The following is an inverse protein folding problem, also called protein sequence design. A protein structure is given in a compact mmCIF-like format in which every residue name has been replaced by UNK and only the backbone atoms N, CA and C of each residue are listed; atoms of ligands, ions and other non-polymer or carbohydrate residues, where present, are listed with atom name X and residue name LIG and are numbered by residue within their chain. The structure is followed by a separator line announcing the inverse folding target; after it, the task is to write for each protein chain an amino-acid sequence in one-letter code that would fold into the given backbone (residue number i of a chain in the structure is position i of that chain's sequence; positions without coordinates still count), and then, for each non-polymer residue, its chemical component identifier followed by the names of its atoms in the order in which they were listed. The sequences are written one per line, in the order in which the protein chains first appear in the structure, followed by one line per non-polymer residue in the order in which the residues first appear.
data_IF_837846339139
#
_entry.id   IF_837846339139
#
_cell.length_a   1.000
_cell.length_b   1.000
_cell.length_c   1.000
_cell.angle_alpha   90.00
_cell.angle_beta   90.00
_cell.angle_gamma   90.00
#
_symmetry.space_group_name_H-M   'P 1'
#
loop_
_entity.id
_entity.type
_entity.pdbx_description
1 polymer ?
#
# COMPACT_ATOMS: atom_id res chain seq x y z
N UNK A 1 -7.19 18.19 -15.61
CA UNK A 1 -7.30 18.95 -14.13
C UNK A 1 -6.75 17.95 -12.81
N UNK A 2 -6.27 18.75 -11.91
CA UNK A 2 -5.43 18.26 -10.87
C UNK A 2 -6.44 18.04 -9.71
N UNK A 3 -7.67 18.62 -10.18
CA UNK A 3 -9.05 18.96 -8.91
C UNK A 3 -10.30 18.19 -9.10
N UNK A 4 -9.59 17.57 -10.74
CA UNK A 4 -11.31 16.59 -10.81
C UNK A 4 -11.54 15.71 -10.41
N UNK A 5 -13.12 15.80 -10.27
CA UNK A 5 -13.26 14.31 -9.28
C UNK A 5 -14.01 13.08 -10.55
N UNK A 6 -13.88 12.03 -10.14
CA UNK A 6 -13.94 10.67 -10.72
C UNK A 6 -15.21 11.15 -11.80
N UNK A 7 -16.36 11.46 -11.19
CA UNK A 7 -17.28 11.64 -11.62
C UNK A 7 -17.51 13.01 -13.19
N UNK A 8 -16.27 14.31 -12.41
CA UNK A 8 -16.69 14.63 -13.72
C UNK A 8 -15.89 14.57 -14.42
N UNK A 9 -14.30 13.90 -14.47
CA UNK A 9 -13.42 12.86 -15.73
C UNK A 9 -14.29 11.88 -16.65
N UNK A 10 -15.45 11.38 -15.80
CA UNK A 10 -16.44 10.53 -16.24
C UNK A 10 -17.59 11.38 -17.78
N UNK A 11 -17.75 12.50 -16.54
CA UNK A 11 -18.60 13.62 -17.47
C UNK A 11 -18.27 13.93 -18.57
N UNK A 12 -16.64 14.28 -18.55
CA UNK A 12 -16.38 15.38 -19.86
C UNK A 12 -15.32 14.13 -20.43
N UNK A 13 -15.25 12.81 -20.20
CA UNK A 13 -14.61 11.78 -20.81
C UNK A 13 -15.79 10.96 -22.34
N UNK A 14 -17.24 10.89 -21.69
CA UNK A 14 -18.36 10.87 -22.28
C UNK A 14 -18.88 12.09 -23.01
N UNK A 15 -18.73 13.50 -23.40
CA UNK A 15 -18.76 14.28 -24.10
C UNK A 15 -18.24 14.52 -25.15
N UNK A 16 -16.90 14.08 -24.95
CA UNK A 16 -15.54 13.39 -25.76
C UNK A 16 -15.88 12.61 -26.70
N UNK A 17 -16.72 11.39 -26.19
CA UNK A 17 -16.75 10.18 -27.05
C UNK A 17 -17.87 10.39 -27.58
N UNK A 18 -18.73 11.77 -27.05
CA UNK A 18 -20.23 11.84 -28.50
C UNK A 18 -19.71 12.52 -29.00
N UNK A 19 -18.96 13.64 -28.89
CA UNK A 19 -18.42 14.48 -29.99
C UNK A 19 -17.80 13.98 -30.94
N UNK A 20 -16.70 12.75 -30.52
CA UNK A 20 -15.52 12.01 -31.48
C UNK A 20 -16.80 11.20 -32.62
N UNK A 21 -17.62 10.85 -31.72
CA UNK A 21 -19.21 10.04 -32.53
C UNK A 21 -19.72 10.75 -33.48
N UNK A 22 -19.99 12.13 -33.42
CA UNK A 22 -20.68 13.40 -34.25
C UNK A 22 -20.11 13.21 -35.29
N UNK A 23 -18.48 14.32 -34.82
CA UNK A 23 -17.74 14.06 -36.00
C UNK A 23 -17.48 13.52 -37.02
N UNK A 24 -17.49 12.13 -36.59
CA UNK A 24 -17.09 10.66 -37.47
C UNK A 24 -18.13 10.23 -38.33
N UNK A 25 -19.17 10.79 -38.01
CA UNK A 25 -20.36 10.80 -38.70
C UNK A 25 -20.47 12.04 -39.67
N UNK A 26 -20.27 13.31 -39.84
CA UNK A 26 -20.47 14.37 -40.54
C UNK A 26 -18.82 13.92 -41.89
N UNK A 27 -20.42 14.68 -43.26
CA UNK A 27 -19.53 14.67 -44.49
C UNK A 27 -17.95 14.91 -44.70
N UNK A 28 -17.43 15.52 -43.84
CA UNK A 28 -16.25 16.35 -44.35
C UNK A 28 -15.25 16.07 -43.49
N UNK A 29 -15.13 14.68 -42.91
CA UNK A 29 -14.34 14.12 -42.24
C UNK A 29 -13.94 12.98 -42.95
N UNK A 30 -12.12 13.17 -43.11
CA UNK A 30 -11.51 12.23 -43.88
C UNK A 30 -11.15 10.59 -43.42
N UNK A 31 -11.52 10.67 -42.03
CA UNK A 31 -11.79 9.81 -40.89
C UNK A 31 -12.58 9.38 -40.47
N UNK A 32 -13.23 8.22 -40.66
CA UNK A 32 -14.36 7.33 -40.16
C UNK A 32 -13.91 6.39 -38.69
N UNK A 33 -14.44 6.59 -37.91
CA UNK A 33 -14.13 6.02 -36.26
C UNK A 33 -15.69 4.91 -36.56
N UNK A 34 -15.63 3.47 -36.64
CA UNK A 34 -16.48 3.06 -36.00
C UNK A 34 -16.64 2.93 -34.50
N UNK A 35 -18.46 2.40 -34.51
CA UNK A 35 -18.95 2.85 -32.96
C UNK A 35 -17.65 1.87 -31.90
N UNK A 36 -17.91 0.67 -32.35
CA UNK A 36 -16.93 -0.36 -31.44
C UNK A 36 -15.33 0.67 -31.26
N UNK A 37 -14.92 0.66 -31.99
CA UNK A 37 -13.47 1.27 -31.75
C UNK A 37 -13.59 2.73 -31.03
N UNK A 38 -14.69 3.32 -31.06
CA UNK A 38 -14.98 4.56 -29.84
C UNK A 38 -15.26 4.33 -28.74
N UNK A 39 -16.13 2.64 -28.55
CA UNK A 39 -16.54 2.70 -27.00
C UNK A 39 -15.17 1.90 -26.72
N UNK A 40 -14.40 0.98 -27.44
CA UNK A 40 -13.67 0.43 -26.91
C UNK A 40 -12.51 1.43 -26.75
N UNK A 41 -12.22 2.07 -27.11
CA UNK A 41 -10.99 3.85 -26.97
C UNK A 41 -11.64 4.55 -25.85
N UNK A 42 -12.68 4.90 -25.51
CA UNK A 42 -13.03 5.42 -24.57
C UNK A 42 -13.31 4.41 -23.52
N UNK A 43 -13.46 3.09 -23.38
CA UNK A 43 -13.31 2.50 -21.79
C UNK A 43 -11.46 2.33 -21.38
N UNK A 44 -11.00 2.44 -22.84
CA UNK A 44 -9.51 2.25 -22.43
C UNK A 44 -9.33 3.56 -21.75
N UNK A 45 -9.18 4.19 -22.55
CA UNK A 45 -8.74 5.93 -21.89
C UNK A 45 -9.68 5.95 -20.83
N UNK A 46 -10.69 5.92 -20.36
CA UNK A 46 -11.65 5.85 -18.76
C UNK A 46 -10.63 5.49 -18.02
N UNK A 47 -10.38 4.02 -18.28
CA UNK A 47 -10.01 3.07 -16.89
C UNK A 47 -8.42 3.61 -16.77
N UNK A 48 -7.21 4.14 -18.18
CA UNK A 48 -6.07 4.40 -17.71
C UNK A 48 -5.87 5.92 -17.64
N UNK A 49 -6.81 6.85 -17.46
CA UNK A 49 -6.85 8.13 -17.49
C UNK A 49 -7.76 8.00 -15.52
N UNK A 50 -8.29 7.50 -14.71
CA UNK A 50 -8.53 7.20 -13.72
C UNK A 50 -7.16 7.58 -12.87
N UNK A 51 -7.44 8.85 -12.00
CA UNK A 51 -6.07 8.75 -11.00
C UNK A 51 -5.77 7.91 -9.33
N UNK A 52 -7.19 7.69 -9.06
CA UNK A 52 -6.97 7.24 -7.77
C UNK A 52 -6.94 5.35 -8.03
N UNK A 53 -6.30 4.88 -8.22
CA UNK A 53 -5.43 3.28 -8.36
C UNK A 53 -6.24 2.36 -7.83
N UNK A 54 -7.15 2.62 -6.65
CA UNK A 54 -7.52 2.27 -5.56
C UNK A 54 -9.50 1.77 -6.54
N UNK A 55 -9.59 3.03 -6.78
CA UNK A 55 -10.64 2.93 -7.81
C UNK A 55 -10.88 2.66 -8.65
N UNK A 56 -9.81 3.01 -9.98
CA UNK A 56 -9.83 1.98 -10.95
C UNK A 56 -9.32 0.56 -10.92
N UNK A 57 -8.63 0.03 -10.26
CA UNK A 57 -8.81 -1.61 -9.83
C UNK A 57 -10.36 -1.69 -9.35
N UNK A 58 -11.08 -1.16 -8.75
CA UNK A 58 -12.24 -1.98 -8.21
C UNK A 58 -13.32 -1.06 -9.44
N UNK A 59 -13.14 -0.45 -10.36
CA UNK A 59 -13.90 -0.21 -11.67
C UNK A 59 -13.44 -1.27 -12.37
N UNK A 60 -12.49 -1.71 -12.73
CA UNK A 60 -11.74 -1.94 -14.14
C UNK A 60 -12.71 -3.67 -14.50
N UNK A 61 -12.90 -4.63 -13.57
CA UNK A 61 -13.84 -5.25 -14.01
C UNK A 61 -15.03 -5.56 -14.72
N UNK A 62 -15.68 -4.22 -13.95
CA UNK A 62 -17.40 -3.86 -14.68
C UNK A 62 -16.73 -2.79 -15.89
N UNK A 63 -15.70 -2.35 -16.51
CA UNK A 63 -15.59 -1.49 -17.54
C UNK A 63 -14.68 -2.85 -19.01
N UNK A 64 -14.92 -3.94 -18.59
CA UNK A 64 -14.60 -5.01 -19.14
C UNK A 64 -15.94 -5.79 -19.92
N UNK A 65 -16.71 -5.52 -19.10
CA UNK A 65 -17.98 -6.47 -19.55
C UNK A 65 -18.88 -5.14 -20.92
N UNK A 66 -19.09 -6.67 -21.66
CA UNK A 66 -19.28 -5.81 -23.30
C UNK A 66 -20.62 -5.30 -23.23
N UNK A 67 -21.32 -5.17 -22.46
CA UNK A 67 -22.89 -4.56 -22.31
C UNK A 67 -22.57 -3.71 -21.16
N UNK A 68 -21.81 -2.84 -21.12
CA UNK A 68 -21.84 -1.68 -19.57
C UNK A 68 -22.59 -0.34 -20.21
N UNK A 69 -24.02 -0.49 -19.55
CA UNK A 69 -24.24 1.14 -19.87
C UNK A 69 -23.58 2.48 -19.80
N UNK A 70 -24.17 3.69 -20.35
CA UNK A 70 -23.51 4.94 -19.76
C UNK A 70 -24.25 4.64 -18.22
N UNK A 71 -25.77 4.50 -18.01
CA UNK A 71 -26.33 4.95 -16.48
C UNK A 71 -25.60 3.69 -15.38
N UNK A 72 -25.05 2.60 -16.02
CA UNK A 72 -24.66 1.63 -15.06
C UNK A 72 -23.06 1.84 -15.08
N UNK A 73 -22.57 2.32 -15.63
CA UNK A 73 -21.45 3.17 -15.36
C UNK A 73 -21.05 4.53 -14.52
N UNK A 74 -21.96 4.82 -14.66
CA UNK A 74 -22.25 6.43 -13.94
C UNK A 74 -23.00 6.21 -11.82
N UNK A 75 -23.61 4.90 -12.42
CA UNK A 75 -24.09 4.51 -11.28
C UNK A 75 -22.74 4.13 -10.26
N UNK A 76 -21.75 3.06 -10.82
CA UNK A 76 -20.59 2.61 -10.42
C UNK A 76 -19.18 3.64 -9.72
N UNK A 77 -19.43 4.47 -10.83
CA UNK A 77 -18.46 5.47 -10.65
C UNK A 77 -18.55 6.18 -9.42
N UNK A 78 -20.06 6.48 -9.05
CA UNK A 78 -20.40 7.49 -8.52
C UNK A 78 -20.72 6.54 -7.14
N UNK A 79 -20.85 5.17 -6.15
CA UNK A 79 -20.69 4.72 -5.33
C UNK A 79 -19.54 4.11 -5.23
N UNK A 80 -18.22 3.91 -5.53
CA UNK A 80 -16.88 3.90 -5.69
C UNK A 80 -16.39 4.50 -5.38
N UNK A 81 -16.44 5.94 -6.03
CA UNK A 81 -16.11 7.42 -5.61
C UNK A 81 -16.43 7.67 -4.27
N UNK A 82 -17.82 7.57 -3.81
CA UNK A 82 -18.31 7.74 -2.32
C UNK A 82 -17.68 6.72 -1.12
N UNK A 83 -17.53 5.42 -1.24
CA UNK A 83 -16.51 4.61 -0.53
C UNK A 83 -15.74 5.23 -0.19
N UNK A 84 -14.95 5.15 -1.67
CA UNK A 84 -12.72 5.88 -1.63
C UNK A 84 -12.93 7.92 -1.05
N UNK A 85 -13.85 8.27 -1.04
CA UNK A 85 -13.77 9.76 -0.62
C UNK A 85 -14.01 8.97 1.45
N UNK A 86 -15.20 8.28 1.20
CA UNK A 86 -15.15 7.50 3.03
C UNK A 86 -13.83 7.65 3.85
N UNK A 87 -13.19 6.65 2.89
CA UNK A 87 -11.95 5.73 3.08
C UNK A 87 -10.72 6.89 3.44
N UNK A 88 -10.92 8.03 2.40
CA UNK A 88 -9.84 8.92 2.30
C UNK A 88 -10.05 10.04 3.45
N UNK A 89 -11.11 9.93 3.84
CA UNK A 89 -11.69 11.01 5.09
C UNK A 89 -11.18 10.31 6.82
N UNK A 90 -11.50 9.07 6.77
CA UNK A 90 -11.07 8.06 8.01
C UNK A 90 -9.56 7.83 7.86
N UNK A 91 -8.56 7.46 6.41
CA UNK A 91 -7.53 7.76 6.80
C UNK A 91 -6.92 8.83 7.17
N UNK A 92 -7.08 10.32 6.78
CA UNK A 92 -7.25 11.10 7.27
C UNK A 92 -7.30 11.56 8.95
N UNK A 93 -8.65 10.93 8.95
CA UNK A 93 -8.81 11.78 10.23
C UNK A 93 -8.07 10.60 12.09
N UNK A 94 -7.43 9.41 11.61
CA UNK A 94 -7.21 8.51 12.08
C UNK A 94 -5.39 8.80 13.12
N UNK A 95 -5.19 10.31 13.19
CA UNK A 95 -4.37 10.63 14.03
C UNK A 95 -4.76 11.14 15.37
N UNK A 96 -5.88 10.87 15.62
CA UNK A 96 -6.53 10.78 17.45
C UNK A 96 -5.59 9.54 17.68
N UNK A 97 -4.28 9.46 18.53
CA UNK A 97 -3.70 8.79 19.96
C UNK A 97 -4.70 7.58 20.49
N UNK A 98 -5.09 6.81 20.27
CA UNK A 98 -5.31 5.93 21.01
C UNK A 98 -4.90 5.70 22.51
N UNK A 99 -5.62 6.32 23.22
CA UNK A 99 -5.42 6.57 25.44
C UNK A 99 -5.89 5.10 25.30
N UNK A 100 -4.88 4.17 24.93
CA UNK A 100 -5.01 2.86 26.42
C UNK A 100 -4.96 3.31 27.57
N UNK A 101 -6.55 2.45 28.30
CA UNK A 101 -6.40 2.59 29.65
C UNK A 101 -4.90 1.43 30.23
N UNK A 102 -4.18 2.14 30.99
CA UNK A 102 -3.85 0.86 31.41
C UNK A 102 -4.17 0.28 32.99
N UNK A 103 -4.35 -1.63 32.83
CA UNK A 103 -5.11 -1.59 33.93
C UNK A 103 -3.74 -1.54 35.15
N UNK A 104 -3.88 -0.83 35.90
CA UNK A 104 -3.23 -0.50 37.63
C UNK A 104 -3.21 -1.76 38.43
N UNK A 105 -2.32 -2.47 38.58
CA UNK A 105 -1.74 -3.57 39.83
C UNK A 105 -2.24 -2.61 41.26
N UNK A 106 -2.72 -2.73 42.08
CA UNK A 106 -2.48 -1.78 43.54
C UNK A 106 -1.15 -1.78 43.64
N UNK A 107 -0.53 -1.03 43.99
CA UNK A 107 0.83 -0.33 45.09
C UNK A 107 1.97 -0.05 44.55
N UNK A 108 1.89 1.28 44.12
CA UNK A 108 2.68 2.20 44.23
C UNK A 108 2.32 3.75 43.82
N UNK A 109 2.56 4.87 45.07
CA UNK A 109 2.47 6.30 44.35
C UNK A 109 3.28 6.84 43.89
N UNK A 110 2.79 6.94 42.02
CA UNK A 110 3.30 8.14 40.84
C UNK A 110 2.72 9.21 41.19
N UNK A 111 3.82 10.02 41.57
CA UNK A 111 3.65 11.90 41.58
C UNK A 111 3.45 11.87 39.88
N UNK A 112 2.03 12.44 39.41
CA UNK A 112 2.27 13.13 37.89
C UNK A 112 2.88 14.50 38.41
N UNK A 113 3.94 15.14 38.10
CA UNK A 113 4.42 16.09 37.72
C UNK A 113 3.78 16.53 36.46
N UNK A 114 3.08 17.91 36.40
CA UNK A 114 2.56 18.96 35.27
C UNK A 114 3.79 19.30 34.43
N UNK A 115 4.43 18.34 33.45
CA UNK A 115 5.33 18.87 32.56
C UNK A 115 4.82 19.60 31.35
N UNK A 116 4.50 20.98 31.48
CA UNK A 116 4.20 21.82 30.85
C UNK A 116 5.00 22.83 30.27
N UNK A 117 6.10 21.96 30.25
CA UNK A 117 7.69 22.91 29.46
C UNK A 117 8.15 21.90 28.32
N UNK A 118 7.75 20.61 28.20
CA UNK A 118 8.59 19.86 27.23
C UNK A 118 8.07 20.19 25.58
N UNK A 119 6.77 20.77 25.40
CA UNK A 119 6.10 21.52 23.90
C UNK A 119 6.85 22.41 23.58
N UNK A 120 7.59 23.41 24.44
CA UNK A 120 8.42 24.59 24.02
C UNK A 120 9.51 24.11 23.78
N UNK A 121 10.40 23.18 24.29
CA UNK A 121 11.51 22.82 23.96
C UNK A 121 11.80 21.91 22.81
N UNK A 122 10.35 21.08 22.92
CA UNK A 122 9.90 19.95 20.89
C UNK A 122 10.00 21.47 20.20
N UNK A 123 9.23 22.60 20.45
CA UNK A 123 9.56 23.34 19.28
C UNK A 123 10.27 24.28 18.83
N UNK A 124 11.61 24.64 20.32
CA UNK A 124 12.48 24.98 19.56
C UNK A 124 13.35 23.99 18.85
N UNK A 125 13.85 22.69 19.38
CA UNK A 125 14.54 21.68 18.52
C UNK A 125 14.11 22.00 17.46
N UNK A 126 12.79 21.45 16.93
CA UNK A 126 12.38 21.44 15.72
C UNK A 126 12.87 22.70 15.02
N UNK A 127 12.46 24.19 15.24
CA UNK A 127 13.42 25.38 14.92
C UNK A 127 14.27 25.02 14.18
N UNK A 128 15.39 24.49 14.87
CA UNK A 128 16.50 24.48 15.05
C UNK A 128 17.05 23.39 14.09
N UNK A 129 16.81 22.34 14.42
CA UNK A 129 16.52 21.02 13.11
C UNK A 129 16.21 21.81 11.63
N UNK A 130 15.05 22.65 11.37
CA UNK A 130 14.86 23.11 10.11
C UNK A 130 16.20 24.21 9.65
N UNK A 131 16.42 24.79 10.39
CA UNK A 131 17.41 25.73 10.44
C UNK A 131 18.95 25.06 9.57
N UNK A 132 19.14 23.82 10.29
CA UNK A 132 20.14 23.15 9.73
C UNK A 132 19.79 22.26 8.50
N UNK A 133 18.63 21.92 8.07
CA UNK A 133 18.06 21.38 7.13
C UNK A 133 18.48 21.97 6.04
N UNK A 134 17.75 23.92 6.76
CA UNK A 134 17.92 24.90 5.46
C UNK A 134 19.88 24.83 5.14
N UNK A 135 20.09 24.75 5.85
CA UNK A 135 22.06 24.95 6.12
C UNK A 135 22.41 24.10 4.90
N UNK A 136 22.09 22.59 5.45
CA UNK A 136 22.64 21.56 4.93
C UNK A 136 22.25 21.07 3.21
N UNK A 137 20.52 22.16 3.15
CA UNK A 137 20.19 22.31 1.69
C UNK A 137 21.47 23.28 0.90
N UNK A 138 21.91 24.44 1.63
CA UNK A 138 22.87 25.24 0.85
C UNK A 138 24.05 24.41 0.69
N UNK A 139 24.56 23.38 1.44
CA UNK A 139 25.69 23.11 1.31
C UNK A 139 25.50 21.88 0.43
N UNK A 140 24.27 21.01 0.20
CA UNK A 140 24.23 20.39 -0.93
C UNK A 140 23.88 20.45 -2.62
N UNK A 141 23.72 22.21 -2.86
CA UNK A 141 24.09 22.46 -3.96
C UNK A 141 25.21 22.55 -4.57
N UNK A 142 26.39 22.25 -4.41
CA UNK A 142 27.95 22.36 -4.73
C UNK A 142 28.71 21.03 -4.56
N UNK A 143 27.96 19.86 -4.93
CA UNK A 143 28.49 18.40 -4.75
C UNK A 143 27.84 17.79 -6.00
N UNK A 144 27.00 18.40 -7.19
CA UNK A 144 26.64 17.40 -8.05
C UNK A 144 27.56 17.87 -9.78
N UNK A 145 28.51 17.23 -9.48
CA UNK A 145 29.38 17.40 -10.63
C UNK A 145 30.24 15.90 -10.70
N UNK A 146 30.00 15.14 -10.98
CA UNK A 146 31.06 13.91 -10.69
C UNK A 146 30.22 12.72 -10.41
N UNK A 147 29.96 11.44 -10.95
CA UNK A 147 29.86 10.34 -10.44
C UNK A 147 29.04 9.38 -11.68
N UNK A 148 29.77 9.46 -12.47
CA UNK A 148 29.70 7.89 -13.70
C UNK A 148 29.73 6.59 -12.66
N UNK A 149 28.98 5.67 -13.22
CA UNK A 149 29.27 4.06 -13.27
C UNK A 149 29.77 3.63 -11.89
N UNK A 150 29.02 2.80 -10.81
CA UNK A 150 29.73 1.34 -10.35
C UNK A 150 28.52 0.84 -9.50
N UNK A 151 27.84 -0.21 -10.26
CA UNK A 151 27.02 -1.49 -10.17
C UNK A 151 27.67 -2.36 -9.06
N UNK A 152 28.07 -1.90 -8.29
CA UNK A 152 28.75 -3.17 -7.04
C UNK A 152 27.77 -3.66 -5.90
N UNK A 153 26.56 -4.24 -6.84
CA UNK A 153 26.21 -5.56 -6.05
C UNK A 153 27.32 -6.77 -5.54
N UNK A 154 27.41 -6.41 -4.21
CA UNK A 154 27.98 -7.71 -3.31
C UNK A 154 27.60 -8.98 -3.57
N UNK A 155 28.19 -9.87 -4.47
CA UNK A 155 27.55 -11.24 -4.53
C UNK A 155 27.80 -12.30 -3.31
N UNK A 156 27.23 -12.38 -2.73
CA UNK A 156 26.92 -13.16 -1.45
C UNK A 156 26.13 -14.40 -2.64
N UNK A 157 27.26 -15.72 -1.79
CA UNK A 157 26.89 -16.88 -2.60
C UNK A 157 25.48 -17.22 -1.76
N UNK A 158 23.92 -17.18 -2.36
CA UNK A 158 22.99 -17.75 -1.90
C UNK A 158 22.70 -18.96 -2.50
N UNK A 159 23.18 -20.08 -1.85
CA UNK A 159 23.03 -21.47 -2.03
C UNK A 159 21.53 -21.24 -1.48
N UNK A 160 21.12 -21.05 -2.00
CA UNK A 160 19.24 -21.28 -2.05
C UNK A 160 19.14 -22.66 -2.05
N UNK A 161 19.26 -23.17 -1.04
CA UNK A 161 18.82 -24.55 -0.34
C UNK A 161 17.59 -24.50 -0.81
N UNK A 162 16.77 -24.95 -2.22
CA UNK A 162 15.28 -25.15 -2.10
C UNK A 162 14.92 -25.85 -1.32
N UNK A 163 14.35 -25.07 -0.16
CA UNK A 163 13.51 -25.54 1.40
C UNK A 163 12.38 -26.39 0.27
N UNK A 164 12.04 -27.48 -0.29
CA UNK A 164 10.94 -27.80 -1.00
C UNK A 164 9.63 -27.35 -0.03
N UNK A 165 8.72 -27.19 -0.28
CA UNK A 165 7.78 -27.15 0.29
C UNK A 165 7.19 -27.97 1.46
N UNK A 166 6.20 -28.12 2.06
CA UNK A 166 6.10 -29.07 3.32
C UNK A 166 6.58 -29.25 4.61
N UNK A 167 6.57 -30.09 6.03
CA UNK A 167 7.03 -30.53 7.01
C UNK A 167 7.83 -31.59 6.45
N UNK A 168 8.91 -31.58 7.55
CA UNK A 168 10.31 -32.53 7.26
C UNK A 168 9.69 -34.00 6.53
N UNK A 169 8.49 -34.52 7.04
CA UNK A 169 7.85 -35.93 7.20
C UNK A 169 7.47 -35.61 5.33
N UNK A 170 6.67 -34.72 5.04
CA UNK A 170 6.28 -34.80 3.59
C UNK A 170 7.38 -34.49 2.65
N UNK A 171 8.39 -33.80 3.23
CA UNK A 171 9.91 -33.77 1.93
C UNK A 171 10.18 -35.03 1.91
N UNK A 172 10.29 -35.92 2.94
CA UNK A 172 10.91 -37.18 2.62
C UNK A 172 9.94 -37.83 1.57
N UNK A 173 8.73 -37.79 1.87
CA UNK A 173 7.65 -38.20 0.79
C UNK A 173 7.79 -37.95 -0.40
N UNK A 174 8.47 -36.31 -0.88
CA UNK A 174 8.34 -36.18 -1.85
C UNK A 174 7.24 -35.45 -2.69
N UNK A 175 6.09 -35.31 -1.21
CA UNK A 175 4.56 -35.05 -1.10
C UNK A 175 4.68 -33.59 -0.45
N UNK A 176 5.56 -32.89 -0.91
CA UNK A 176 5.85 -31.59 -0.21
C UNK A 176 4.79 -30.16 -0.65
N UNK A 177 4.11 -30.46 -2.04
CA UNK A 177 3.39 -29.27 -2.86
C UNK A 177 1.43 -29.41 -2.17
N UNK A 178 1.30 -30.60 -1.60
CA UNK A 178 -0.28 -30.24 -1.26
C UNK A 178 0.40 -31.05 0.57
N UNK A 179 1.49 -30.52 1.08
CA UNK A 179 1.30 -30.43 2.78
C UNK A 179 0.39 -29.36 3.31
N UNK A 180 -0.55 -30.04 3.98
CA UNK A 180 -1.91 -29.04 5.01
C UNK A 180 -1.40 -29.27 6.58
N UNK A 181 -0.20 -29.59 6.95
CA UNK A 181 0.47 -29.55 7.96
C UNK A 181 1.40 -28.58 8.32
N UNK A 182 1.40 -28.36 9.24
CA UNK A 182 2.35 -27.57 10.47
C UNK A 182 4.06 -27.80 9.55
N UNK A 183 4.53 -27.09 9.43
CA UNK A 183 5.64 -27.10 8.60
C UNK A 183 6.66 -27.22 9.49
N UNK A 184 6.73 -26.50 10.67
CA UNK A 184 7.64 -27.10 11.86
C UNK A 184 7.48 -28.61 12.25
N UNK A 185 6.36 -29.07 12.68
CA UNK A 185 5.88 -30.27 13.50
C UNK A 185 5.38 -31.03 13.18
N UNK A 186 4.68 -31.05 11.55
CA UNK A 186 4.22 -31.85 10.90
C UNK A 186 2.49 -32.13 11.42
N UNK A 187 1.89 -31.87 12.72
CA UNK A 187 0.56 -31.68 13.08
C UNK A 187 -0.43 -31.01 12.45
N UNK A 188 -1.73 -31.49 12.18
CA UNK A 188 -2.64 -30.69 11.62
C UNK A 188 -3.19 -29.72 12.61
N UNK A 189 -4.28 -29.01 11.77
CA UNK A 189 -4.70 -27.75 12.37
C UNK A 189 -4.03 -26.33 12.83
N UNK A 190 -2.91 -26.44 12.39
CA UNK A 190 -1.83 -25.18 12.71
C UNK A 190 -1.33 -25.29 11.40
N UNK A 191 -0.67 -24.06 11.57
CA UNK A 191 0.97 -23.35 10.13
C UNK A 191 1.99 -23.07 11.16
N UNK A 192 3.15 -23.56 10.19
CA UNK A 192 4.35 -22.78 11.15
C UNK A 192 4.86 -21.49 12.09
N UNK A 193 4.03 -20.54 11.70
CA UNK A 193 3.43 -19.16 12.46
C UNK A 193 2.72 -19.04 13.79
N UNK A 194 1.77 -20.67 13.77
CA UNK A 194 1.60 -20.37 14.85
C UNK A 194 1.50 -21.73 15.72
N UNK A 195 2.50 -22.66 15.85
CA UNK A 195 3.36 -23.66 15.71
C UNK A 195 4.08 -23.36 17.41
N UNK A 196 2.81 -23.91 18.87
CA UNK A 196 3.74 -23.37 19.86
C UNK A 196 4.63 -24.42 20.11
N UNK A 197 5.49 -25.20 19.50
CA UNK A 197 6.44 -26.18 19.24
C UNK A 197 7.45 -25.11 18.67
N UNK A 198 7.52 -23.99 17.65
CA UNK A 198 8.25 -23.46 16.70
C UNK A 198 8.89 -22.41 17.60
N UNK A 199 9.92 -23.30 18.54
CA UNK A 199 10.99 -21.99 19.41
C UNK A 199 12.00 -21.67 18.47
N UNK A 200 11.99 -22.25 17.06
CA UNK A 200 13.60 -21.29 16.37
C UNK A 200 12.75 -20.65 15.50
N UNK A 201 11.86 -20.15 15.41
CA UNK A 201 10.97 -18.59 14.30
C UNK A 201 11.49 -17.42 15.19
N UNK A 202 12.23 -17.23 16.51
CA UNK A 202 11.86 -16.21 16.92
C UNK A 202 13.19 -15.72 16.76
N UNK A 203 13.23 -14.57 16.02
CA UNK A 203 14.48 -14.26 15.32
C UNK A 203 15.25 -13.15 16.32
N UNK A 204 14.62 -13.17 18.10
CA UNK A 204 14.78 -11.93 18.95
C UNK A 204 15.43 -13.14 20.00
N UNK A 205 16.61 -13.53 19.75
CA UNK A 205 17.33 -14.35 21.03
C UNK A 205 18.07 -13.63 21.32
N UNK A 206 18.17 -12.35 21.45
CA UNK A 206 19.38 -11.40 21.83
C UNK A 206 18.10 -10.14 23.12
N UNK A 207 17.43 -11.14 23.86
CA UNK A 207 16.93 -10.25 24.77
C UNK A 207 16.88 -11.50 25.69
N UNK A 208 17.65 -12.02 26.63
CA UNK A 208 17.42 -12.61 27.90
C UNK A 208 18.52 -11.91 28.75
N UNK A 209 17.74 -11.45 29.80
CA UNK A 209 18.70 -11.39 31.53
C UNK A 209 19.19 -12.84 31.78
N UNK A 210 20.24 -12.38 31.93
CA UNK A 210 20.97 -13.67 32.49
C UNK A 210 20.57 -14.15 34.46
N UNK A 211 19.45 -14.97 34.49
CA UNK A 211 19.46 -15.60 35.47
C UNK A 211 20.72 -15.77 36.28
N UNK A 212 20.70 -14.97 37.75
CA UNK A 212 21.87 -15.12 38.90
C UNK A 212 21.12 -15.79 39.50
N UNK A 213 21.34 -17.67 39.43
CA UNK A 213 21.49 -18.35 40.69
C UNK A 213 21.93 -17.90 42.10
N UNK A 214 21.49 -17.38 43.04
CA UNK A 214 22.13 -17.64 44.26
C UNK A 214 21.63 -19.05 45.47
N UNK A 215 23.08 -19.29 45.60
CA UNK A 215 23.52 -20.48 46.76
C UNK A 215 23.26 -19.88 48.21
#
# INVERSE_FOLDING_TARGET
DPKETPQQFLLRSLDLRNKVGFASKESDCEVQYDEPLIQKTFMKSFETGLRDDILAANLRPILRLPSLSDKELMKNVNELASHQAERQSKLACERRSAKVNACEVDGAEIKMRKNGGDNDKILAEIREIKSDLESLKKQGSNANANREVSSGGRKFPRETRYRGRGCLACKERKIGGTCQHCFACGEFGHIASECAKNLKAQGNEYRQPRRRDRV
#
